data_IF_493995244175
#
_entry.id   IF_493995244175
#
_cell.length_a   1.000
_cell.length_b   1.000
_cell.length_c   1.000
_cell.angle_alpha   90.00
_cell.angle_beta   90.00
_cell.angle_gamma   90.00
#
_symmetry.space_group_name_H-M   'P 1'
#
loop_
_entity.id
_entity.type
_entity.pdbx_description
1 polymer ?
#
# COMPACT_ATOMS: atom_id res chain seq x y z
N UNK A 1 -26.03 -13.91 2.74
CA UNK A 1 -24.96 -13.12 3.17
C UNK A 1 -23.54 -13.99 2.35
N UNK A 2 -23.79 -15.56 2.24
CA UNK A 2 -22.83 -16.39 1.62
C UNK A 2 -22.32 -16.38 0.44
N UNK A 3 -23.17 -15.53 -0.56
CA UNK A 3 -23.89 -15.84 -1.62
C UNK A 3 -22.68 -14.71 -2.14
N UNK A 4 -22.16 -13.60 -1.58
CA UNK A 4 -21.68 -12.59 -2.20
C UNK A 4 -19.90 -12.84 -2.00
N UNK A 5 -19.65 -13.31 -0.94
CA UNK A 5 -18.19 -14.08 -0.59
C UNK A 5 -18.11 -14.65 -2.03
N UNK A 6 -18.88 -15.98 -2.19
CA UNK A 6 -18.29 -16.91 -3.06
C UNK A 6 -18.03 -16.45 -4.54
N UNK A 7 -19.31 -15.19 -4.69
CA UNK A 7 -19.20 -14.31 -5.83
C UNK A 7 -17.67 -13.86 -6.01
N UNK A 8 -17.30 -13.40 -5.15
CA UNK A 8 -15.49 -12.58 -4.59
C UNK A 8 -14.70 -13.19 -5.57
N UNK A 9 -15.04 -14.58 -4.53
CA UNK A 9 -13.72 -15.47 -4.38
C UNK A 9 -13.81 -15.95 -6.21
N UNK A 10 -14.86 -16.32 -6.58
CA UNK A 10 -15.00 -17.07 -8.04
C UNK A 10 -14.54 -15.82 -9.08
N UNK A 11 -14.91 -14.77 -9.03
CA UNK A 11 -13.67 -13.51 -9.67
C UNK A 11 -12.35 -13.76 -9.87
N UNK A 12 -11.83 -13.24 -8.16
CA UNK A 12 -10.06 -13.16 -8.24
C UNK A 12 -10.20 -14.66 -8.09
N UNK A 13 -10.31 -15.82 -8.39
CA UNK A 13 -9.63 -17.09 -8.83
C UNK A 13 -10.03 -16.73 -10.81
N UNK A 14 -11.01 -16.42 -10.96
CA UNK A 14 -11.12 -16.07 -12.56
C UNK A 14 -10.13 -15.09 -13.19
N UNK A 15 -9.92 -14.17 -12.64
CA UNK A 15 -8.78 -12.67 -12.65
C UNK A 15 -7.56 -13.53 -12.60
N UNK A 16 -7.06 -14.22 -11.43
CA UNK A 16 -5.92 -15.07 -11.66
C UNK A 16 -5.67 -16.08 -12.87
N UNK A 17 -6.98 -16.87 -12.90
CA UNK A 17 -6.65 -17.91 -14.71
C UNK A 17 -6.62 -17.34 -15.57
N UNK A 18 -7.26 -15.93 -15.84
CA UNK A 18 -6.81 -15.06 -16.93
C UNK A 18 -5.33 -14.55 -17.14
N UNK A 19 -5.11 -13.87 -16.10
CA UNK A 19 -3.73 -13.47 -15.74
C UNK A 19 -2.40 -14.86 -16.16
N UNK A 20 -2.44 -15.59 -15.79
CA UNK A 20 -2.13 -16.76 -15.80
C UNK A 20 -1.72 -17.26 -17.55
N UNK A 21 -2.69 -17.23 -18.19
CA UNK A 21 -3.21 -17.89 -19.12
C UNK A 21 -3.02 -16.93 -19.90
N UNK A 22 -2.80 -15.85 -19.79
CA UNK A 22 -2.23 -15.16 -20.94
C UNK A 22 -0.93 -15.09 -20.79
N UNK A 23 -0.32 -14.99 -19.54
CA UNK A 23 1.69 -15.47 -19.55
C UNK A 23 1.84 -16.42 -20.09
N UNK A 24 1.07 -17.54 -19.88
CA UNK A 24 1.61 -18.95 -20.97
C UNK A 24 1.35 -19.01 -22.33
N UNK A 25 0.35 -18.06 -22.48
CA UNK A 25 -0.01 -18.17 -23.89
C UNK A 25 1.00 -16.87 -24.73
N UNK A 26 1.25 -15.81 -24.49
CA UNK A 26 2.55 -15.15 -24.41
C UNK A 26 3.88 -16.33 -24.51
N UNK A 27 3.89 -17.04 -23.45
CA UNK A 27 5.17 -18.31 -23.73
C UNK A 27 5.37 -18.86 -24.80
N UNK A 28 4.22 -19.36 -24.69
CA UNK A 28 3.84 -20.43 -25.98
C UNK A 28 4.04 -19.67 -27.72
N UNK A 29 3.32 -18.97 -27.44
CA UNK A 29 2.98 -17.98 -28.93
C UNK A 29 4.26 -17.49 -29.54
N UNK A 30 4.99 -16.64 -28.26
CA UNK A 30 5.87 -15.70 -28.57
C UNK A 30 7.10 -16.01 -29.30
N UNK A 31 7.28 -15.63 -30.29
CA UNK A 31 9.47 -15.88 -30.86
C UNK A 31 9.80 -15.41 -30.19
N UNK A 32 11.25 -16.74 -29.72
CA UNK A 32 12.17 -16.85 -29.12
C UNK A 32 12.97 -16.47 -30.15
N UNK A 33 14.23 -15.24 -29.86
CA UNK A 33 15.14 -15.01 -30.78
C UNK A 33 16.11 -14.98 -29.38
N UNK A 34 16.77 -15.76 -29.38
CA UNK A 34 18.29 -15.41 -28.26
C UNK A 34 18.71 -14.60 -28.49
N UNK A 35 19.03 -13.59 -28.12
CA UNK A 35 20.30 -12.59 -28.06
C UNK A 35 21.07 -12.90 -27.15
N UNK A 36 22.54 -12.72 -27.37
CA UNK A 36 23.27 -12.34 -26.15
C UNK A 36 23.71 -12.00 -25.11
N UNK A 37 22.93 -10.55 -25.21
CA UNK A 37 22.60 -9.82 -24.10
C UNK A 37 21.37 -10.27 -23.74
N UNK A 38 20.60 -10.94 -23.97
CA UNK A 38 19.26 -11.32 -23.43
C UNK A 38 19.06 -11.42 -22.13
N UNK A 39 18.77 -10.14 -21.18
CA UNK A 39 18.78 -10.65 -19.73
C UNK A 39 20.09 -9.58 -19.38
N UNK A 40 21.13 -8.90 -20.15
CA UNK A 40 21.49 -7.95 -19.34
C UNK A 40 20.89 -7.08 -19.08
N UNK A 41 21.21 -6.24 -17.55
CA UNK A 41 20.54 -5.25 -17.25
C UNK A 41 21.14 -4.09 -17.94
N UNK A 42 20.27 -3.08 -18.33
CA UNK A 42 19.99 -2.06 -19.29
C UNK A 42 21.01 -1.30 -18.37
N UNK A 43 22.23 -0.85 -19.48
CA UNK A 43 23.20 0.26 -18.80
C UNK A 43 23.67 1.28 -20.14
N UNK A 44 22.74 1.37 -20.99
CA UNK A 44 23.05 2.29 -21.96
C UNK A 44 23.89 1.71 -23.34
N UNK A 45 24.49 0.36 -22.94
CA UNK A 45 25.40 -0.32 -23.82
C UNK A 45 26.59 -0.59 -22.52
N UNK A 46 27.19 -0.12 -21.64
CA UNK A 46 28.26 -0.24 -20.93
C UNK A 46 28.17 -1.25 -19.98
N UNK A 47 29.63 -2.21 -19.66
CA UNK A 47 29.18 -3.08 -19.05
C UNK A 47 29.37 -2.30 -17.80
N UNK A 48 29.00 -3.67 -16.22
CA UNK A 48 28.63 -2.92 -14.72
C UNK A 48 29.58 -3.12 -14.62
N UNK A 49 30.26 -2.01 -14.70
CA UNK A 49 31.45 -2.23 -13.43
C UNK A 49 31.56 -2.65 -12.07
N UNK A 50 30.36 -1.86 -11.27
CA UNK A 50 30.15 -2.20 -10.22
C UNK A 50 28.91 -3.41 -10.10
N UNK A 51 29.51 -4.93 -9.36
CA UNK A 51 28.21 -5.72 -9.00
C UNK A 51 27.70 -5.92 -7.53
N UNK A 52 28.73 -5.01 -7.10
CA UNK A 52 28.22 -4.55 -5.46
C UNK A 52 27.62 -2.77 -5.46
N UNK A 53 27.23 -3.03 -6.46
CA UNK A 53 26.24 -1.47 -6.25
C UNK A 53 25.08 -1.68 -5.48
N UNK A 54 25.09 -2.69 -4.08
CA UNK A 54 24.28 -2.46 -2.94
C UNK A 54 23.79 -0.49 -2.77
N UNK A 55 22.67 0.01 -2.87
CA UNK A 55 22.32 1.33 -2.84
C UNK A 55 21.68 1.11 -1.83
N UNK A 56 22.61 1.91 -0.93
CA UNK A 56 21.91 1.86 0.50
C UNK A 56 20.73 2.87 0.14
N UNK A 57 19.45 1.88 0.72
CA UNK A 57 18.52 2.47 0.42
C UNK A 57 17.97 3.90 1.40
N UNK A 58 17.56 5.49 0.99
CA UNK A 58 17.31 6.30 1.59
C UNK A 58 16.32 5.90 2.86
N UNK A 59 16.74 6.43 4.02
CA UNK A 59 15.24 6.14 5.52
C UNK A 59 14.19 6.76 5.09
N UNK A 60 14.17 7.72 3.96
CA UNK A 60 12.86 8.31 3.38
C UNK A 60 11.94 7.69 3.48
N UNK A 61 12.39 6.48 2.58
CA UNK A 61 10.93 5.19 2.30
C UNK A 61 10.72 4.70 3.74
N UNK A 62 11.41 4.02 4.68
CA UNK A 62 10.93 3.65 5.93
C UNK A 62 9.95 4.53 6.24
N UNK A 63 9.91 6.49 6.57
CA UNK A 63 9.20 7.05 7.07
C UNK A 63 8.18 7.29 6.47
N UNK A 64 7.97 6.89 5.05
CA UNK A 64 6.80 7.01 4.59
C UNK A 64 5.97 5.68 4.70
N UNK A 65 6.68 4.68 5.01
CA UNK A 65 6.05 3.04 5.16
C UNK A 65 5.41 3.25 6.46
N UNK A 66 5.92 3.48 7.62
CA UNK A 66 5.79 4.32 9.28
C UNK A 66 4.65 4.83 9.05
N UNK A 67 4.52 6.07 8.42
CA UNK A 67 3.61 6.86 8.31
C UNK A 67 2.29 6.50 7.51
N UNK A 68 2.35 5.39 6.48
CA UNK A 68 0.97 5.09 6.04
C UNK A 68 0.79 3.80 7.37
N UNK A 69 1.55 3.03 7.30
CA UNK A 69 0.73 2.23 8.57
C UNK A 69 0.07 2.56 10.05
N UNK A 70 0.31 3.90 10.41
CA UNK A 70 0.30 4.90 11.74
C UNK A 70 -1.27 5.09 10.76
N UNK A 71 -1.44 5.64 9.33
CA UNK A 71 -2.94 6.39 8.77
C UNK A 71 -3.58 5.10 8.46
N UNK A 72 -3.11 3.91 8.69
CA UNK A 72 -4.37 3.04 8.05
C UNK A 72 -4.68 2.58 9.65
N UNK A 73 -4.02 2.39 10.57
CA UNK A 73 -4.35 2.28 11.98
C UNK A 73 -5.49 3.43 12.34
N UNK A 74 -5.00 4.78 12.13
CA UNK A 74 -6.16 5.76 12.23
C UNK A 74 -7.44 5.17 11.87
N UNK A 75 -7.22 4.98 10.61
CA UNK A 75 -8.93 4.79 9.64
C UNK A 75 -9.45 3.46 9.91
N UNK A 76 -8.58 2.43 10.90
CA UNK A 76 -9.39 1.12 11.35
C UNK A 76 -10.09 1.67 12.54
N UNK A 77 -9.84 2.87 13.29
CA UNK A 77 -10.44 3.11 14.47
C UNK A 77 -11.50 3.76 13.88
N UNK A 78 -11.70 4.61 12.67
CA UNK A 78 -12.42 5.76 12.24
C UNK A 78 -12.96 5.38 11.50
N UNK A 79 -13.20 4.00 11.23
CA UNK A 79 -14.55 3.50 10.33
C UNK A 79 -15.75 2.73 11.36
N UNK A 80 -15.26 1.68 11.81
CA UNK A 80 -16.21 1.34 13.07
C UNK A 80 -16.83 2.41 13.84
N UNK A 81 -16.23 2.99 14.21
CA UNK A 81 -16.41 4.27 14.93
C UNK A 81 -17.63 5.21 14.36
N UNK A 82 -17.70 5.19 13.10
CA UNK A 82 -18.31 6.18 12.19
C UNK A 82 -19.54 5.15 11.63
N UNK A 83 -19.63 3.76 11.65
CA UNK A 83 -20.46 2.88 11.31
C UNK A 83 -22.18 2.70 12.27
N UNK A 84 -21.61 2.86 13.55
CA UNK A 84 -22.11 2.97 14.52
C UNK A 84 -22.42 3.98 15.34
N UNK A 85 -22.00 5.30 15.13
CA UNK A 85 -21.81 6.38 15.64
C UNK A 85 -23.72 6.66 16.15
N UNK A 86 -24.33 6.91 15.42
CA UNK A 86 -25.31 6.95 15.33
C UNK A 86 -26.42 5.93 16.62
N UNK A 87 -26.17 4.36 16.74
CA UNK A 87 -26.47 4.31 17.61
C UNK A 87 -26.24 4.51 19.32
N UNK A 88 -25.18 4.47 19.05
CA UNK A 88 -24.13 5.34 20.87
C UNK A 88 -24.60 6.00 20.70
N UNK A 89 -24.36 7.28 19.66
CA UNK A 89 -24.94 9.12 19.87
C UNK A 89 -26.22 9.44 20.95
N UNK A 90 -27.24 8.24 20.70
CA UNK A 90 -28.51 8.12 21.14
C UNK A 90 -28.32 8.36 23.04
N UNK A 91 -26.77 7.14 23.70
CA UNK A 91 -27.22 7.05 24.91
C UNK A 91 -25.93 8.33 25.05
N UNK A 92 -24.99 8.39 24.61
CA UNK A 92 -24.04 9.68 24.97
C UNK A 92 -23.16 10.65 23.99
N UNK A 93 -24.03 10.88 23.10
CA UNK A 93 -23.65 12.01 21.98
C UNK A 93 -22.66 12.58 21.95
N UNK A 94 -22.72 13.59 23.06
CA UNK A 94 -21.80 14.74 23.44
C UNK A 94 -20.52 14.12 24.02
N UNK A 95 -20.46 12.99 24.47
CA UNK A 95 -19.13 12.36 25.00
C UNK A 95 -18.23 11.46 23.76
N UNK A 96 -18.84 10.59 22.99
CA UNK A 96 -18.53 9.86 22.34
C UNK A 96 -17.69 10.84 21.15
N UNK A 97 -18.69 11.71 20.99
CA UNK A 97 -17.84 12.56 19.96
C UNK A 97 -16.98 13.57 20.20
N UNK A 98 -16.99 13.80 21.34
CA UNK A 98 -15.21 14.27 22.12
C UNK A 98 -13.87 13.97 21.85
N UNK A 99 -14.64 12.38 22.32
CA UNK A 99 -13.73 11.54 22.29
C UNK A 99 -12.68 10.99 21.44
N UNK A 100 -13.73 10.98 20.40
CA UNK A 100 -12.96 10.74 18.84
C UNK A 100 -12.34 11.84 18.18
N UNK A 101 -13.10 12.84 18.24
CA UNK A 101 -12.37 14.37 18.25
C UNK A 101 -11.06 14.82 19.04
N UNK A 102 -11.01 14.26 20.10
CA UNK A 102 -9.54 14.42 20.94
C UNK A 102 -8.73 13.20 20.39
N UNK A 103 -8.83 11.95 19.58
CA UNK A 103 -8.50 10.69 19.23
C UNK A 103 -7.45 11.67 17.96
N UNK A 104 -8.60 12.34 17.02
CA UNK A 104 -8.01 12.70 15.74
C UNK A 104 -6.88 13.84 16.10
N UNK A 105 -7.31 14.48 16.58
CA UNK A 105 -6.64 15.83 17.45
C UNK A 105 -5.07 14.94 17.85
N UNK A 106 -4.92 14.07 18.88
CA UNK A 106 -3.09 13.50 18.81
C UNK A 106 -3.32 13.21 17.73
N UNK A 107 -3.85 12.32 16.51
CA UNK A 107 -2.86 11.88 15.61
C UNK A 107 -2.44 13.40 14.71
N UNK A 108 -3.45 13.89 14.71
CA UNK A 108 -2.88 15.11 13.77
C UNK A 108 -1.60 15.79 14.18
N UNK A 109 -1.76 15.62 15.16
CA UNK A 109 -0.25 16.97 15.85
C UNK A 109 0.79 15.90 15.76
N UNK A 110 0.53 14.32 15.99
CA UNK A 110 1.83 13.70 15.91
C UNK A 110 2.16 13.69 14.26
N UNK A 111 1.19 13.68 13.19
CA UNK A 111 1.50 14.31 11.61
C UNK A 111 2.19 15.89 11.54
N UNK A 112 1.74 16.52 12.14
CA UNK A 112 2.15 17.76 11.91
C UNK A 112 3.33 17.63 12.66
N UNK A 113 3.89 17.32 14.07
CA UNK A 113 4.99 16.73 14.28
C UNK A 113 6.15 16.20 13.46
N UNK A 114 5.44 15.14 12.75
CA UNK A 114 6.54 14.53 11.97
C UNK A 114 6.97 15.35 10.35
N UNK A 115 6.30 16.14 10.06
CA UNK A 115 6.03 16.67 8.61
C UNK A 115 6.92 18.29 9.34
N UNK A 116 6.99 18.59 10.44
CA UNK A 116 8.28 19.21 10.79
C UNK A 116 9.34 19.30 11.25
N UNK A 117 9.30 18.08 11.46
CA UNK A 117 10.95 17.41 11.93
C UNK A 117 11.41 17.38 10.46
N UNK A 118 10.60 17.27 9.01
CA UNK A 118 11.26 16.87 7.99
C UNK A 118 10.96 15.66 7.67
N UNK A 119 10.19 14.32 8.17
CA UNK A 119 9.99 13.25 8.00
C UNK A 119 9.74 12.83 6.24
N UNK A 120 8.97 14.41 6.04
CA UNK A 120 8.18 14.14 4.72
C UNK A 120 9.29 14.97 4.05
N UNK A 121 10.62 15.50 3.51
CA UNK A 121 11.20 16.10 3.15
C UNK A 121 11.67 15.05 1.83
N UNK A 122 11.83 15.42 0.90
CA UNK A 122 12.20 14.74 -0.80
C UNK A 122 13.11 15.40 -1.40
N UNK A 123 14.12 15.82 -0.43
CA UNK A 123 15.16 16.62 -0.65
C UNK A 123 16.68 15.04 -0.91
#
# INVERSE_FOLDING_TARGET
METGYFGLAVFFILAVVIGAALLILNRLLAPRTPEPYEGYPYECGVPIYDKTTWTTIDQKYYLLGLLLVLFDLESAFVFPWAVIFKEVAQVASGFIFTEMFIFLLILILGYIYAWKKGALKWQ
#
